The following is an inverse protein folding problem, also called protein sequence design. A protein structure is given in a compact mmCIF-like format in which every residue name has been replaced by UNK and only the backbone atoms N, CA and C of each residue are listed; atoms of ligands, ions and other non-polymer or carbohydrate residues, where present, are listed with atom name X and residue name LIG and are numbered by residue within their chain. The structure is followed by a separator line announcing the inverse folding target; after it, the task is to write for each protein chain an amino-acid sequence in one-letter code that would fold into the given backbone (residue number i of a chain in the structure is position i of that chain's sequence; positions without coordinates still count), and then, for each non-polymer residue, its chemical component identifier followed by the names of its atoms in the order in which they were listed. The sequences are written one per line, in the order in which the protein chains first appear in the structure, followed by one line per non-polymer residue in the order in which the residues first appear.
data_IF_497471595971
#
_entry.id   IF_497471595971
#
_cell.length_a   1.000
_cell.length_b   1.000
_cell.length_c   1.000
_cell.angle_alpha   90.00
_cell.angle_beta   90.00
_cell.angle_gamma   90.00
#
_symmetry.space_group_name_H-M   'P 1'
#
loop_
_entity.id
_entity.type
_entity.pdbx_description
1 polymer ?
#
# COMPACT_ATOMS: atom_id res chain seq x y z
N UNK A 1 -25.98 -7.76 3.02
CA UNK A 1 -25.05 -7.51 2.48
C UNK A 1 -23.82 -8.45 1.39
N UNK A 2 -24.49 -9.77 0.72
CA UNK A 2 -23.65 -10.55 0.32
C UNK A 2 -22.53 -9.73 -0.83
N UNK A 3 -21.52 -9.91 0.13
CA UNK A 3 -20.10 -9.12 -0.91
C UNK A 3 -19.62 -9.86 -2.07
N UNK A 4 -20.06 -9.57 -3.26
CA UNK A 4 -19.49 -9.85 -4.89
C UNK A 4 -18.71 -10.67 -5.13
N UNK A 5 -17.11 -10.59 -4.08
CA UNK A 5 -16.23 -10.62 -3.72
C UNK A 5 -15.98 -12.08 -2.88
N UNK A 6 -16.56 -12.96 -2.88
CA UNK A 6 -16.05 -14.12 -1.81
C UNK A 6 -14.99 -14.65 -2.10
N UNK A 7 -14.14 -15.11 -1.59
CA UNK A 7 -12.81 -15.31 -2.43
C UNK A 7 -13.33 -17.01 -2.94
N UNK A 8 -13.94 -17.66 -2.32
CA UNK A 8 -14.60 -19.20 -2.04
C UNK A 8 -15.49 -19.07 -3.39
N UNK A 9 -15.82 -17.91 -4.03
CA UNK A 9 -16.85 -18.22 -5.36
C UNK A 9 -16.09 -17.75 -6.44
N UNK A 10 -14.83 -16.75 -6.32
CA UNK A 10 -13.92 -16.64 -7.30
C UNK A 10 -13.41 -17.34 -8.18
N UNK A 11 -13.65 -16.73 -9.39
CA UNK A 11 -12.72 -17.85 -10.76
C UNK A 11 -11.00 -17.85 -9.88
N UNK A 12 -10.51 -18.94 -10.34
CA UNK A 12 -8.98 -19.11 -9.56
C UNK A 12 -8.05 -18.48 -9.88
N UNK A 13 -7.59 -17.32 -11.73
CA UNK A 13 -6.79 -16.58 -11.52
C UNK A 13 -7.20 -15.64 -11.23
N UNK A 14 -8.39 -15.00 -10.50
CA UNK A 14 -8.14 -13.29 -9.48
C UNK A 14 -8.44 -14.16 -8.23
N UNK A 15 -8.47 -15.47 -7.76
CA UNK A 15 -8.18 -15.48 -6.58
C UNK A 15 -7.23 -14.90 -5.13
N UNK A 16 -6.31 -14.73 -6.11
CA UNK A 16 -4.83 -14.25 -5.40
C UNK A 16 -5.00 -12.62 -5.46
N UNK A 17 -6.26 -12.11 -6.50
CA UNK A 17 -6.19 -10.46 -6.28
C UNK A 17 -7.22 -10.02 -5.05
N UNK A 18 -8.16 -10.87 -4.54
CA UNK A 18 -8.99 -10.93 -3.74
C UNK A 18 -8.76 -10.61 -2.34
N UNK A 19 -8.39 -9.51 -1.82
CA UNK A 19 -7.90 -9.35 -0.61
C UNK A 19 -9.36 -8.61 0.73
N UNK A 20 -9.84 -10.30 0.80
CA UNK A 20 -11.24 -9.86 1.79
C UNK A 20 -11.78 -8.52 1.87
N UNK A 21 -12.67 -8.54 2.92
CA UNK A 21 -13.32 -7.45 3.39
C UNK A 21 -12.09 -6.49 4.62
N UNK A 22 -12.64 -5.04 4.20
CA UNK A 22 -12.29 -4.24 4.34
C UNK A 22 -12.65 -3.69 6.06
N UNK A 23 -11.66 -3.60 7.01
CA UNK A 23 -12.45 -3.34 8.42
C UNK A 23 -12.52 -1.56 8.60
N UNK A 24 -13.63 -1.10 7.80
CA UNK A 24 -14.11 0.33 7.90
C UNK A 24 -14.04 0.84 9.13
N UNK A 25 -14.82 -0.03 10.14
CA UNK A 25 -15.13 0.39 11.29
C UNK A 25 -13.75 0.74 11.74
N UNK A 26 -12.75 0.35 11.72
CA UNK A 26 -11.17 0.71 12.18
C UNK A 26 -10.65 1.96 11.53
N UNK A 27 -10.99 2.13 10.10
CA UNK A 27 -10.58 3.48 9.77
C UNK A 27 -11.60 4.62 10.46
N UNK A 28 -12.56 4.58 10.14
CA UNK A 28 -13.46 5.50 10.40
C UNK A 28 -13.02 5.91 12.18
N UNK A 29 -12.88 5.20 13.16
CA UNK A 29 -12.42 5.30 14.67
C UNK A 29 -10.73 5.64 14.81
N UNK A 30 -10.24 5.68 13.50
CA UNK A 30 -8.71 6.15 14.06
C UNK A 30 -8.62 7.24 12.45
N UNK A 31 -9.43 7.86 11.95
CA UNK A 31 -9.77 8.88 11.00
C UNK A 31 -9.18 9.92 11.54
N UNK A 32 -9.00 10.79 12.79
CA UNK A 32 -8.34 11.76 13.46
C UNK A 32 -7.16 11.31 13.20
N UNK A 33 -6.71 10.18 13.43
CA UNK A 33 -4.98 10.03 13.49
C UNK A 33 -4.50 10.08 12.08
N UNK A 34 -5.61 9.87 11.16
CA UNK A 34 -4.83 9.02 10.03
C UNK A 34 -4.73 10.90 9.15
N UNK A 35 -5.50 11.93 9.60
CA UNK A 35 -5.34 13.05 9.19
C UNK A 35 -4.29 14.25 10.01
N UNK A 36 -4.30 13.32 11.08
CA UNK A 36 -2.94 14.22 11.58
C UNK A 36 -1.27 13.63 11.21
N UNK A 37 -1.60 12.56 10.68
CA UNK A 37 -0.54 11.91 10.40
C UNK A 37 -0.15 12.57 8.53
N UNK A 38 -0.73 13.14 8.06
CA UNK A 38 -1.07 13.38 6.93
C UNK A 38 -0.42 14.66 6.60
N UNK A 39 -1.06 15.49 7.59
CA UNK A 39 -1.03 16.86 7.94
C UNK A 39 0.48 17.58 8.51
N UNK A 40 1.17 16.42 9.72
CA UNK A 40 2.53 16.64 10.00
C UNK A 40 2.91 16.25 8.82
N UNK A 41 3.11 14.97 8.02
CA UNK A 41 3.97 14.94 6.52
C UNK A 41 3.97 16.33 5.76
N UNK A 42 2.80 16.70 5.30
CA UNK A 42 2.62 18.14 4.40
C UNK A 42 3.20 19.29 4.97
N UNK A 43 2.61 18.96 6.45
CA UNK A 43 3.82 20.75 7.02
C UNK A 43 5.67 20.35 7.39
N UNK A 44 5.74 19.45 6.93
CA UNK A 44 7.62 19.13 7.02
C UNK A 44 7.73 18.56 7.97
N UNK A 45 6.43 18.66 9.26
CA UNK A 45 7.12 18.57 10.45
C UNK A 45 7.74 16.96 10.96
N UNK A 46 7.49 16.28 9.93
CA UNK A 46 8.10 14.83 10.08
C UNK A 46 8.03 14.02 8.45
N UNK A 47 9.16 13.76 8.16
CA UNK A 47 9.39 13.05 6.82
C UNK A 47 8.74 12.07 6.85
N UNK A 48 7.84 11.22 5.99
CA UNK A 48 7.07 9.66 5.69
C UNK A 48 7.82 8.66 6.26
N UNK A 49 9.01 8.36 6.19
CA UNK A 49 10.32 7.44 6.53
C UNK A 49 10.29 7.50 7.97
N UNK A 50 10.06 8.70 8.56
CA UNK A 50 10.32 8.51 10.29
C UNK A 50 8.94 7.52 10.50
N UNK A 51 7.73 7.96 10.14
CA UNK A 51 6.32 8.05 10.27
C UNK A 51 6.65 6.66 10.34
N UNK A 52 6.61 5.84 9.05
CA UNK A 52 7.05 4.68 8.75
C UNK A 52 7.85 3.21 9.69
N UNK A 53 8.88 4.27 10.18
CA UNK A 53 9.94 3.94 11.27
C UNK A 53 9.07 3.98 12.87
N UNK A 54 8.09 4.79 13.31
CA UNK A 54 7.41 4.40 14.47
C UNK A 54 6.35 3.95 14.57
N UNK A 55 5.88 3.35 13.37
CA UNK A 55 5.00 2.56 12.99
C UNK A 55 5.49 0.71 12.84
N UNK A 56 6.66 0.76 12.24
CA UNK A 56 7.59 -0.40 11.98
C UNK A 56 8.07 -1.03 13.57
N UNK A 57 8.46 -0.29 14.61
CA UNK A 57 8.72 -0.66 15.92
C UNK A 57 7.65 -0.93 16.83
N UNK A 58 6.65 -0.84 16.55
CA UNK A 58 5.53 -1.36 17.52
C UNK A 58 4.31 -2.02 16.56
N UNK A 59 4.59 -2.65 15.49
CA UNK A 59 3.47 -3.03 14.39
C UNK A 59 2.16 -3.89 14.82
N UNK A 60 2.11 -3.98 15.75
CA UNK A 60 0.93 -5.12 16.03
C UNK A 60 -0.02 -4.32 17.52
N UNK A 61 0.73 -2.94 17.81
CA UNK A 61 -0.25 -2.27 19.12
C UNK A 61 -0.54 -0.84 18.59
N UNK A 62 -0.31 -0.36 17.18
CA UNK A 62 -0.76 0.67 17.03
C UNK A 62 -1.65 0.73 15.79
N UNK A 63 -3.26 0.71 16.69
CA UNK A 63 -4.26 1.05 15.62
C UNK A 63 -4.32 1.65 14.51
N UNK A 64 -3.71 2.69 14.44
CA UNK A 64 -3.45 3.78 13.25
C UNK A 64 -2.68 2.77 12.30
N UNK A 65 -1.65 2.47 12.56
CA UNK A 65 -0.84 1.24 11.82
C UNK A 65 -2.00 0.65 10.53
N UNK A 66 -2.56 0.26 11.60
CA UNK A 66 -3.63 -0.96 10.88
C UNK A 66 -4.73 -0.56 10.06
N UNK A 67 -5.29 0.80 10.62
CA UNK A 67 -6.21 1.23 9.58
C UNK A 67 -5.74 2.12 8.37
N UNK A 68 -4.39 2.78 8.73
CA UNK A 68 -3.48 3.34 7.03
C UNK A 68 -3.16 1.70 6.42
N UNK A 69 -3.18 0.84 6.93
CA UNK A 69 -2.78 -0.65 6.51
C UNK A 69 -4.12 -1.27 5.79
N UNK A 70 -5.42 -0.97 6.60
CA UNK A 70 -6.63 -0.88 5.56
C UNK A 70 -7.01 0.09 4.48
N UNK A 71 -6.80 0.94 4.66
CA UNK A 71 -5.97 2.45 3.45
C UNK A 71 -5.48 1.98 2.61
N UNK A 72 -4.35 1.52 2.67
CA UNK A 72 -3.54 1.04 1.37
C UNK A 72 -3.95 0.03 1.05
N UNK A 73 -4.82 -1.01 1.65
CA UNK A 73 -5.73 -1.60 0.40
C UNK A 73 -6.75 -1.49 -0.37
N UNK A 74 -7.25 -0.67 0.38
CA UNK A 74 -8.14 0.15 -0.41
C UNK A 74 -7.66 0.62 -2.14
N UNK A 75 -6.54 1.31 -1.80
CA UNK A 75 -5.46 2.07 -2.84
C UNK A 75 -5.47 0.72 -3.62
N UNK A 76 -4.83 -0.11 -3.16
CA UNK A 76 -4.23 -1.25 -4.16
C UNK A 76 -5.17 -1.95 -4.84
N UNK A 77 -6.61 -2.01 -4.50
CA UNK A 77 -7.38 -2.64 -5.24
C UNK A 77 -8.10 -1.37 -6.28
N UNK A 78 -8.06 -0.29 -5.88
CA UNK A 78 -8.28 0.57 -6.85
C UNK A 78 -6.98 0.55 -7.92
N UNK A 79 -6.02 1.44 -7.72
CA UNK A 79 -4.84 1.00 -8.27
C UNK A 79 -4.80 -0.12 -9.53
N UNK A 80 -5.66 -1.45 -8.77
CA UNK A 80 -5.22 -2.74 -9.32
C UNK A 80 -6.50 -2.77 -10.61
N UNK A 81 -7.57 -2.06 -10.42
CA UNK A 81 -8.71 -1.87 -11.28
C UNK A 81 -8.26 -1.22 -12.25
N UNK A 82 -7.53 0.02 -12.08
CA UNK A 82 -7.17 1.45 -13.26
C UNK A 82 -6.02 0.54 -14.09
N UNK A 83 -5.32 -0.22 -13.48
CA UNK A 83 -3.98 -1.17 -14.30
C UNK A 83 -4.96 -2.01 -14.70
N UNK A 84 -5.56 -2.95 -14.98
CA UNK A 84 -6.07 -3.98 -15.72
C UNK A 84 -6.87 -3.31 -17.01
N UNK A 85 -7.65 -1.70 -16.58
CA UNK A 85 -8.56 -1.28 -17.96
C UNK A 85 -7.42 -0.08 -18.59
N UNK A 86 -6.62 0.37 -18.28
CA UNK A 86 -5.74 1.32 -18.44
C UNK A 86 -4.39 0.55 -19.24
N UNK A 87 -3.94 0.52 -20.54
CA UNK A 87 -2.49 -0.08 -20.86
C UNK A 87 -1.77 1.21 -20.90
N UNK A 88 -1.96 2.57 -21.05
CA UNK A 88 -0.50 3.61 -20.70
C UNK A 88 -0.73 3.67 -19.34
N UNK A 89 -1.26 3.42 -18.27
CA UNK A 89 -0.95 3.07 -16.55
C UNK A 89 0.05 2.10 -16.39
N UNK A 90 -0.19 0.59 -17.28
CA UNK A 90 0.63 -0.52 -17.31
C UNK A 90 2.02 0.09 -17.58
N UNK A 91 2.35 0.78 -18.82
CA UNK A 91 3.51 1.30 -19.59
C UNK A 91 4.45 1.92 -18.86
N UNK A 92 3.68 2.78 -17.69
CA UNK A 92 3.92 4.05 -16.78
C UNK A 92 4.55 3.06 -15.47
N UNK A 93 3.68 2.20 -15.21
CA UNK A 93 3.82 1.50 -13.79
C UNK A 93 5.34 0.64 -13.86
N UNK A 94 5.52 -0.34 -15.91
CA UNK A 94 6.60 -0.91 -16.05
C UNK A 94 7.85 0.08 -16.19
N UNK A 95 7.72 1.06 -16.76
CA UNK A 95 8.97 1.63 -16.95
C UNK A 95 9.34 2.42 -15.47
N UNK A 96 8.67 2.45 -14.46
CA UNK A 96 8.77 2.76 -13.21
C UNK A 96 9.68 1.85 -12.37
N UNK A 97 9.20 0.68 -12.13
CA UNK A 97 9.94 -0.70 -11.81
C UNK A 97 10.84 -0.71 -12.38
N UNK A 98 11.06 -1.27 -14.10
CA UNK A 98 12.46 -1.20 -14.51
C UNK A 98 13.94 -0.09 -13.83
N UNK A 99 13.25 1.09 -13.59
CA UNK A 99 13.95 2.21 -12.85
C UNK A 99 14.55 2.02 -11.72
N UNK A 100 13.33 1.52 -10.57
CA UNK A 100 13.55 1.11 -8.89
C UNK A 100 14.43 -0.17 -9.15
N UNK A 101 14.39 -1.38 -9.82
CA UNK A 101 14.63 -2.91 -10.05
C UNK A 101 16.72 -2.04 -10.41
N UNK A 102 16.95 -1.81 -11.88
CA UNK A 102 17.87 -0.99 -11.98
C UNK A 102 18.88 -0.06 -11.35
N UNK A 103 18.18 0.86 -10.14
CA UNK A 103 18.75 1.25 -9.19
C UNK A 103 18.95 0.40 -7.99
N UNK A 104 18.35 -0.45 -7.96
CA UNK A 104 18.73 -1.68 -6.72
C UNK A 104 19.69 -3.08 -7.13
N UNK A 105 19.68 -3.11 -8.31
CA UNK A 105 20.76 -3.70 -9.02
C UNK A 105 21.91 -3.34 -9.15
N UNK A 106 21.94 -1.91 -9.23
CA UNK A 106 23.53 -0.83 -9.35
C UNK A 106 23.91 -1.27 -8.14
N UNK A 107 22.84 -0.69 -7.18
CA UNK A 107 23.23 -0.96 -5.36
C UNK A 107 24.00 -1.85 -5.31
N UNK A 108 23.48 -3.25 -5.35
CA UNK A 108 23.84 -4.63 -4.99
C UNK A 108 25.35 -4.82 -5.80
N UNK A 109 25.66 -3.97 -6.90
CA UNK A 109 26.17 -4.55 -7.83
C UNK A 109 28.05 -3.61 -7.27
N UNK A 110 27.79 -2.54 -6.70
CA UNK A 110 28.46 -1.63 -6.01
C UNK A 110 28.65 -2.19 -4.24
N UNK A 111 27.99 -3.01 -4.12
CA UNK A 111 28.01 -3.35 -2.35
C UNK A 111 29.15 -4.71 -2.89
N UNK A 112 29.46 -5.81 -3.72
CA UNK A 112 29.80 -6.40 -4.08
C UNK A 112 31.32 -6.26 -4.96
N UNK A 113 31.52 -5.26 -5.07
CA UNK A 113 32.73 -4.44 -5.11
C UNK A 113 33.88 -3.77 -4.73
N UNK A 114 33.47 -4.57 -3.16
CA UNK A 114 34.49 -4.25 -2.14
C UNK A 114 34.55 -5.50 -0.82
#
# INVERSE_FOLDING_TARGET
MNCLFDPASAPNELRSLIGGKIREGLIVQNWPGVLRSAATMVTGAMPPSQLLKKFAAYPRQHELAVALREIGRVERTLFVIEWLLDADMQRRAQIGLNKGEAHHALKNALRIGR
#
